data_IF_009628844056
#
_entry.id   IF_009628844056
#
_cell.length_a   1.000
_cell.length_b   1.000
_cell.length_c   1.000
_cell.angle_alpha   90.00
_cell.angle_beta   90.00
_cell.angle_gamma   90.00
#
_symmetry.space_group_name_H-M   'P 1'
#
loop_
_entity.id
_entity.type
_entity.pdbx_description
1 polymer ?
#
# COMPACT_ATOMS: atom_id res chain seq x y z
N UNK A 1 -49.48 20.14 -28.61
CA UNK A 1 -48.50 20.80 -28.71
C UNK A 1 -47.97 21.34 -27.80
N UNK A 2 -46.73 21.49 -26.80
CA UNK A 2 -45.80 20.30 -27.22
C UNK A 2 -45.08 20.31 -25.57
N UNK A 3 -45.12 19.95 -24.90
CA UNK A 3 -44.36 18.78 -24.05
C UNK A 3 -42.72 20.19 -23.82
N UNK A 4 -42.27 20.19 -22.47
CA UNK A 4 -41.39 21.10 -21.94
C UNK A 4 -40.70 20.19 -20.97
N UNK A 5 -40.38 19.16 -20.94
CA UNK A 5 -39.68 18.65 -20.40
C UNK A 5 -38.14 19.01 -20.33
N UNK A 6 -37.23 19.64 -18.93
CA UNK A 6 -35.75 19.23 -19.07
C UNK A 6 -35.28 18.88 -17.48
N UNK A 7 -34.63 18.03 -17.49
CA UNK A 7 -34.20 17.80 -16.44
C UNK A 7 -32.60 17.78 -16.37
N UNK A 8 -32.30 18.01 -15.56
CA UNK A 8 -30.55 18.14 -14.89
C UNK A 8 -30.00 19.39 -14.34
N UNK A 9 -28.92 19.36 -13.34
CA UNK A 9 -28.69 18.57 -12.56
C UNK A 9 -28.25 18.75 -11.15
N UNK A 10 -28.43 17.59 -10.49
CA UNK A 10 -27.93 17.48 -8.85
C UNK A 10 -26.17 17.29 -8.96
N UNK A 11 -25.67 18.57 -8.79
CA UNK A 11 -24.48 18.87 -8.67
C UNK A 11 -24.04 18.89 -7.02
N UNK A 12 -23.87 17.38 -6.32
CA UNK A 12 -23.34 16.66 -5.33
C UNK A 12 -21.92 17.03 -5.39
N UNK A 13 -21.43 18.27 -5.12
CA UNK A 13 -20.39 18.77 -4.70
C UNK A 13 -19.43 17.78 -3.87
N UNK A 14 -18.17 17.13 -4.25
CA UNK A 14 -17.51 16.02 -3.33
C UNK A 14 -17.51 17.13 -2.17
N UNK A 15 -18.02 16.61 -0.68
CA UNK A 15 -17.24 17.22 0.52
C UNK A 15 -15.91 16.39 0.46
N UNK A 16 -14.98 17.41 0.56
CA UNK A 16 -14.22 17.02 0.91
C UNK A 16 -13.58 16.48 2.23
N UNK A 17 -14.46 15.65 2.31
CA UNK A 17 -13.69 14.70 3.86
C UNK A 17 -12.76 15.30 5.24
N UNK A 18 -13.13 16.43 5.76
CA UNK A 18 -11.49 16.85 6.31
C UNK A 18 -11.22 15.57 7.11
N UNK A 19 -10.17 15.38 7.36
CA UNK A 19 -9.38 14.24 8.39
C UNK A 19 -9.73 14.71 9.23
N UNK A 20 -10.43 14.49 10.29
CA UNK A 20 -10.80 14.95 11.56
C UNK A 20 -9.78 13.89 12.53
N UNK A 21 -8.56 14.71 13.02
CA UNK A 21 -7.79 14.53 14.30
C UNK A 21 -8.91 14.07 15.33
N UNK A 22 -9.90 13.80 15.41
CA UNK A 22 -10.81 13.28 16.60
C UNK A 22 -10.26 11.65 17.13
N UNK A 23 -8.90 12.10 18.13
CA UNK A 23 -8.23 10.67 18.76
C UNK A 23 -7.85 9.50 17.65
N UNK A 24 -7.38 9.57 16.58
CA UNK A 24 -6.63 8.88 15.48
C UNK A 24 -6.41 7.68 15.96
N UNK A 25 -7.03 6.65 15.85
CA UNK A 25 -6.54 5.29 16.69
C UNK A 25 -5.35 5.03 15.65
N UNK A 26 -4.20 4.84 16.73
CA UNK A 26 -2.82 4.88 16.10
C UNK A 26 -2.78 3.77 15.33
N UNK A 27 -2.63 4.13 13.57
CA UNK A 27 -2.73 3.39 12.55
C UNK A 27 -1.18 2.53 12.64
N UNK A 28 -1.37 1.04 12.43
CA UNK A 28 -0.48 0.28 12.37
C UNK A 28 0.38 0.29 11.09
N UNK A 29 1.70 -0.24 10.99
CA UNK A 29 2.66 -0.85 9.47
C UNK A 29 1.95 -2.33 9.44
N UNK A 30 2.07 -2.55 8.17
CA UNK A 30 2.29 -3.81 8.09
C UNK A 30 3.47 -4.40 7.04
N UNK A 31 3.99 -5.16 7.29
CA UNK A 31 5.79 -5.65 6.79
C UNK A 31 5.54 -6.89 5.87
N UNK A 32 5.47 -7.27 4.74
CA UNK A 32 6.14 -7.99 3.70
C UNK A 32 7.06 -8.49 3.21
N UNK A 33 7.80 -9.24 3.50
CA UNK A 33 9.52 -9.31 3.76
C UNK A 33 10.01 -10.67 3.79
N UNK A 34 11.14 -10.87 3.57
CA UNK A 34 12.35 -12.03 3.94
C UNK A 34 12.37 -12.27 5.16
N UNK A 35 12.53 -12.70 6.22
CA UNK A 35 13.10 -12.95 7.50
C UNK A 35 13.73 -12.29 8.05
N UNK A 36 14.78 -11.78 7.49
CA UNK A 36 15.92 -10.45 8.00
C UNK A 36 15.17 -9.54 8.49
N UNK A 37 14.25 -9.18 7.44
CA UNK A 37 13.49 -7.25 6.70
C UNK A 37 12.29 -7.78 8.12
N UNK A 38 11.42 -9.01 8.37
CA UNK A 38 10.35 -9.01 9.06
C UNK A 38 10.89 -8.67 10.68
N UNK A 39 12.09 -9.65 10.97
CA UNK A 39 13.00 -9.28 12.26
C UNK A 39 13.47 -8.17 12.89
N UNK A 40 14.04 -7.48 11.56
CA UNK A 40 14.30 -6.42 11.65
C UNK A 40 13.08 -5.16 12.53
N UNK A 41 11.96 -5.28 12.08
CA UNK A 41 11.13 -4.89 11.90
C UNK A 41 9.90 -4.63 13.26
N UNK A 42 10.23 -6.37 13.65
CA UNK A 42 9.88 -6.54 14.38
C UNK A 42 10.10 -6.49 15.63
N UNK A 43 11.48 -6.36 15.55
CA UNK A 43 11.91 -5.53 16.84
C UNK A 43 12.14 -4.25 17.02
N UNK A 44 11.80 -3.78 16.09
CA UNK A 44 11.61 -2.29 15.87
C UNK A 44 10.11 -1.64 16.59
N UNK A 45 9.43 -2.75 16.44
CA UNK A 45 8.03 -2.76 17.89
C UNK A 45 6.77 -2.35 16.82
N UNK A 46 7.15 -2.94 15.20
CA UNK A 46 6.02 -2.70 14.82
C UNK A 46 5.13 -4.04 14.45
N UNK A 47 5.69 -5.03 15.33
CA UNK A 47 4.64 -6.56 15.36
C UNK A 47 3.43 -6.29 15.81
N UNK A 48 2.11 -6.57 15.54
CA UNK A 48 1.11 -6.35 15.76
C UNK A 48 0.11 -7.89 15.67
N UNK A 49 -0.44 -8.16 16.88
CA UNK A 49 -1.40 -9.31 16.70
C UNK A 49 -2.49 -8.99 16.94
N UNK A 50 -3.84 -8.89 16.11
CA UNK A 50 -5.08 -8.23 16.24
C UNK A 50 -6.10 -9.75 17.15
N UNK A 51 -7.44 -9.06 17.41
CA UNK A 51 -8.04 -9.80 18.48
C UNK A 51 -8.87 -11.06 17.25
N UNK A 52 -8.55 -10.95 15.89
CA UNK A 52 -8.67 -11.92 15.30
C UNK A 52 -7.31 -13.34 15.79
N UNK A 53 -6.09 -13.40 15.77
CA UNK A 53 -5.27 -13.31 15.84
C UNK A 53 -4.14 -13.78 14.73
N UNK A 54 -4.54 -12.60 13.88
CA UNK A 54 -3.91 -12.42 12.90
C UNK A 54 -2.54 -10.66 12.92
N UNK A 55 -1.45 -12.06 12.32
CA UNK A 55 -0.38 -10.75 12.34
C UNK A 55 -0.38 -9.31 11.19
N UNK A 56 0.53 -8.40 11.25
CA UNK A 56 0.37 -7.24 10.58
C UNK A 56 1.59 -7.50 10.00
N UNK A 57 2.02 -9.09 9.81
CA UNK A 57 2.95 -9.08 8.78
C UNK A 57 3.11 -10.24 7.74
N UNK A 58 3.74 -10.79 7.25
CA UNK A 58 4.05 -12.15 6.46
C UNK A 58 5.36 -12.19 6.53
N UNK A 59 6.41 -13.19 6.44
CA UNK A 59 7.52 -13.40 6.43
C UNK A 59 7.18 -14.36 5.04
N UNK A 60 8.58 -13.94 3.83
CA UNK A 60 8.21 -14.48 2.42
C UNK A 60 9.98 -15.50 2.85
N UNK A 61 9.53 -16.88 2.34
CA UNK A 61 10.03 -17.59 2.02
C UNK A 61 10.92 -18.41 0.52
N UNK A 62 11.29 -19.54 0.63
CA UNK A 62 11.49 -19.85 -0.95
C UNK A 62 10.05 -20.84 -1.18
N UNK A 63 9.08 -21.14 -0.01
CA UNK A 63 8.33 -22.17 -0.10
C UNK A 63 6.67 -21.68 0.31
N UNK A 64 6.48 -20.17 0.70
CA UNK A 64 5.79 -18.89 0.31
C UNK A 64 5.06 -19.01 -1.50
N UNK A 65 4.20 -19.43 -1.66
CA UNK A 65 3.19 -19.13 -2.70
C UNK A 65 2.87 -17.80 -3.24
N UNK A 66 2.86 -17.44 -5.22
CA UNK A 66 2.72 -16.24 -4.82
C UNK A 66 1.07 -15.88 -4.94
N UNK A 67 0.43 -16.77 -4.24
CA UNK A 67 -1.26 -16.71 -4.24
C UNK A 67 -1.08 -16.37 -2.80
N UNK A 68 -0.28 -16.79 -1.80
CA UNK A 68 -0.29 -16.55 -0.30
C UNK A 68 0.30 -15.19 -0.63
N UNK A 69 1.25 -14.72 -1.03
CA UNK A 69 2.01 -13.40 -1.07
C UNK A 69 0.35 -12.05 -1.13
N UNK A 70 0.05 -12.54 -2.73
CA UNK A 70 -1.25 -11.79 -3.26
C UNK A 70 -2.39 -11.58 -2.02
N UNK A 71 -2.78 -13.21 -1.37
CA UNK A 71 -4.10 -12.92 -0.72
C UNK A 71 -3.21 -12.33 0.61
N UNK A 72 -2.32 -12.36 1.35
CA UNK A 72 -1.55 -11.30 2.02
C UNK A 72 -1.91 -9.72 1.72
N UNK A 73 -1.38 -9.66 1.06
CA UNK A 73 -1.79 -8.50 0.40
C UNK A 73 -2.85 -7.49 0.42
N UNK A 74 -4.07 -8.42 -0.18
CA UNK A 74 -5.25 -8.12 -0.33
C UNK A 74 -5.68 -7.69 0.71
N UNK A 75 -5.39 -9.00 1.85
CA UNK A 75 -5.87 -8.70 3.36
C UNK A 75 -5.41 -7.51 4.07
N UNK A 76 -4.73 -7.18 3.89
CA UNK A 76 -3.80 -5.73 4.31
C UNK A 76 -4.34 -4.60 4.25
N UNK A 77 -4.35 -4.79 2.71
CA UNK A 77 -5.34 -3.83 1.78
C UNK A 77 -6.29 -3.32 2.52
N UNK A 78 -7.22 -4.56 2.87
CA UNK A 78 -8.71 -4.34 3.76
C UNK A 78 -9.01 -3.92 4.67
N UNK A 79 -7.77 -4.03 5.82
CA UNK A 79 -7.57 -3.55 7.08
C UNK A 79 -7.40 -2.00 7.77
N UNK A 80 -8.49 -1.66 8.17
CA UNK A 80 -8.88 -0.18 8.46
C UNK A 80 -7.54 -0.01 9.59
N UNK A 81 -7.23 -0.67 10.48
CA UNK A 81 -6.10 -0.13 11.10
C UNK A 81 -4.91 0.11 10.32
N UNK A 82 -4.66 -0.37 8.98
CA UNK A 82 -3.20 -0.41 8.61
C UNK A 82 -3.24 0.66 7.70
N UNK A 83 -2.23 1.98 7.49
CA UNK A 83 -2.30 2.95 6.75
C UNK A 83 -0.52 2.96 6.16
N UNK A 84 0.31 1.61 5.95
CA UNK A 84 1.14 2.07 5.33
C UNK A 84 1.57 0.64 5.81
N UNK A 85 1.89 -0.40 3.92
CA UNK A 85 2.68 -1.62 4.29
C UNK A 85 4.04 -1.37 3.47
N UNK A 86 4.86 -1.76 4.16
CA UNK A 86 6.54 -2.00 3.62
C UNK A 86 6.42 -3.11 2.97
N UNK A 87 6.80 -3.39 2.00
CA UNK A 87 6.93 -4.67 0.66
C UNK A 87 8.64 -4.86 0.40
N UNK A 88 9.29 -5.72 0.50
CA UNK A 88 10.45 -5.90 -0.05
C UNK A 88 10.47 -5.64 -1.85
N UNK A 89 11.11 -5.24 -2.17
CA UNK A 89 10.31 -4.57 -4.10
C UNK A 89 11.00 -5.88 -4.71
N UNK A 90 12.07 -6.79 -4.27
CA UNK A 90 11.99 -8.09 -4.97
C UNK A 90 10.83 -8.61 -5.04
N UNK A 91 10.25 -9.10 -3.49
CA UNK A 91 8.69 -9.71 -3.32
C UNK A 91 7.08 -8.87 -4.21
N UNK A 92 7.30 -7.38 -4.16
CA UNK A 92 6.77 -6.54 -4.94
C UNK A 92 5.87 -7.09 -6.22
N UNK A 93 8.22 -7.06 -7.17
CA UNK A 93 7.88 -7.45 -8.21
C UNK A 93 6.81 -8.58 -8.52
N UNK A 94 6.64 -9.48 -7.77
CA UNK A 94 6.00 -11.04 -8.09
C UNK A 94 4.44 -10.67 -8.18
N UNK A 95 3.61 -9.91 -7.51
CA UNK A 95 2.40 -9.28 -7.68
C UNK A 95 2.35 -8.09 -7.87
N UNK A 96 3.26 -7.51 -8.88
CA UNK A 96 3.39 -6.24 -9.49
C UNK A 96 1.87 -5.66 -9.95
N UNK A 97 1.10 -7.16 -10.76
CA UNK A 97 -0.09 -6.65 -11.20
C UNK A 97 -1.39 -6.58 -10.01
N UNK A 98 -1.27 -7.07 -9.19
CA UNK A 98 -1.93 -6.69 -7.97
C UNK A 98 -2.13 -4.97 -7.53
N UNK A 99 -0.57 -5.21 -6.82
CA UNK A 99 -0.07 -3.48 -6.54
C UNK A 99 -0.64 -2.60 -7.93
N UNK A 100 -0.49 -2.93 -9.03
CA UNK A 100 -0.83 -2.01 -9.96
C UNK A 100 -2.22 -1.39 -10.12
N UNK A 101 -3.22 -2.62 -9.82
CA UNK A 101 -4.55 -2.56 -9.51
C UNK A 101 -5.44 -1.98 -8.26
N UNK A 102 -4.49 -1.58 -7.61
CA UNK A 102 -5.14 -1.33 -6.30
C UNK A 102 -4.91 0.42 -6.01
N UNK A 103 -4.52 0.73 -6.84
CA UNK A 103 -3.97 2.35 -6.76
C UNK A 103 -5.03 3.49 -6.68
N UNK A 104 -6.04 3.03 -6.88
CA UNK A 104 -7.34 4.56 -7.00
C UNK A 104 -7.40 4.86 -5.51
N UNK A 105 -6.62 3.88 -4.41
CA UNK A 105 -6.91 4.76 -2.93
C UNK A 105 -5.69 4.92 -2.71
N UNK A 106 -5.87 5.72 -1.69
CA UNK A 106 -4.11 6.69 -1.29
C UNK A 106 -3.63 5.67 -0.42
N UNK A 107 -4.49 5.14 0.53
CA UNK A 107 -4.54 4.16 2.12
C UNK A 107 -5.11 2.64 1.42
N UNK A 108 -4.43 1.75 2.39
CA UNK A 108 -3.10 2.24 2.94
C UNK A 108 -2.02 2.33 1.64
N UNK A 109 -0.90 3.20 2.06
CA UNK A 109 0.41 3.38 1.08
C UNK A 109 1.12 2.40 1.40
N UNK A 110 1.43 1.70 -0.23
CA UNK A 110 2.41 0.96 -0.17
C UNK A 110 3.82 1.66 -0.63
N UNK A 111 5.19 1.13 0.29
CA UNK A 111 6.25 1.55 0.33
C UNK A 111 7.20 0.08 -0.41
N UNK A 112 7.90 0.28 -1.28
CA UNK A 112 8.85 -1.21 -1.54
C UNK A 112 10.19 -0.34 -0.98
N UNK A 113 10.88 -1.23 -0.28
CA UNK A 113 12.13 -1.63 0.34
C UNK A 113 13.22 -2.36 0.06
N UNK A 114 13.82 -2.16 0.12
CA UNK A 114 15.29 -3.23 -0.10
C UNK A 114 15.47 -4.37 0.76
N UNK A 115 15.60 -5.39 0.16
CA UNK A 115 16.08 -6.57 1.43
C UNK A 115 17.54 -6.51 1.46
N UNK A 116 17.92 -7.55 2.31
CA UNK A 116 19.26 -7.72 2.32
C UNK A 116 20.35 -7.94 1.71
N UNK A 117 19.87 -8.88 0.69
CA UNK A 117 20.12 -9.57 -0.28
C UNK A 117 20.22 -8.87 -1.93
N UNK A 118 18.77 -7.95 -1.48
CA UNK A 118 18.43 -7.31 -2.98
C UNK A 118 18.88 -5.94 -2.56
N UNK A 119 19.43 -4.97 -3.47
CA UNK A 119 19.50 -3.44 -3.49
C UNK A 119 18.08 -2.54 -4.36
N UNK A 120 18.22 -1.83 -3.84
CA UNK A 120 16.62 -0.59 -4.27
C UNK A 120 16.66 -0.39 -5.89
N UNK A 121 15.95 -0.80 -6.42
CA UNK A 121 16.28 -0.59 -8.22
C UNK A 121 14.94 0.61 -8.24
N UNK A 122 15.96 2.02 -8.52
CA UNK A 122 14.68 3.19 -8.63
C UNK A 122 13.44 3.04 -9.95
N UNK A 123 14.08 1.92 -10.93
CA UNK A 123 13.37 2.10 -12.27
C UNK A 123 12.18 0.88 -12.29
N UNK A 124 12.29 0.20 -10.97
CA UNK A 124 10.75 -0.77 -10.68
C UNK A 124 9.80 -0.36 -9.99
N UNK A 125 10.24 0.90 -9.25
CA UNK A 125 9.48 1.00 -8.18
C UNK A 125 8.15 1.67 -8.84
N UNK A 126 7.25 1.03 -8.24
CA UNK A 126 5.84 1.92 -8.71
C UNK A 126 5.20 3.15 -8.91
N UNK A 127 6.22 3.83 -7.59
CA UNK A 127 5.28 5.12 -7.31
C UNK A 127 6.21 6.26 -8.20
N UNK A 128 7.40 5.88 -8.00
CA UNK A 128 8.75 6.44 -9.17
C UNK A 128 8.23 6.77 -10.88
N UNK A 129 8.10 5.39 -10.61
CA UNK A 129 7.17 4.95 -12.12
C UNK A 129 6.02 6.46 -12.57
N UNK A 130 4.99 6.36 -11.93
CA UNK A 130 4.25 7.32 -11.52
C UNK A 130 4.97 8.86 -11.83
N UNK A 131 5.82 9.45 -11.05
CA UNK A 131 6.72 10.86 -10.63
C UNK A 131 7.60 10.96 -11.55
N UNK A 132 7.72 10.14 -12.44
CA UNK A 132 8.75 10.47 -13.12
C UNK A 132 8.01 11.28 -14.57
N UNK A 133 7.02 11.36 -14.23
CA UNK A 133 6.03 12.67 -15.28
C UNK A 133 6.02 14.07 -14.30
N UNK A 134 6.35 14.02 -12.97
CA UNK A 134 6.08 15.43 -12.38
C UNK A 134 7.60 15.44 -11.88
N UNK A 135 9.20 14.71 -11.80
CA UNK A 135 10.47 15.03 -11.53
C UNK A 135 10.99 15.48 -12.64
N UNK A 136 11.15 16.78 -13.28
CA UNK A 136 12.36 17.07 -14.36
C UNK A 136 13.76 16.97 -13.73
N UNK A 137 14.21 15.98 -14.80
CA UNK A 137 15.63 15.69 -14.43
C UNK A 137 16.96 16.66 -14.12
N UNK A 138 16.37 17.94 -13.72
CA UNK A 138 17.51 18.58 -12.74
C UNK A 138 16.91 18.67 -11.11
N UNK A 139 16.27 18.03 -10.47
CA UNK A 139 15.89 17.68 -9.41
C UNK A 139 16.85 16.52 -8.66
N UNK A 140 17.44 16.14 -9.46
CA UNK A 140 18.38 15.15 -8.84
C UNK A 140 20.35 14.90 -9.02
N UNK A 141 20.58 16.18 -8.70
CA UNK A 141 21.86 16.75 -9.11
C UNK A 141 22.08 17.16 -7.64
#
# INVERSE_FOLDING_TARGET
MTSGVNNRADETKPTRERMSVAAAQAKLIAVIGDEDTCVGFLLGGIGEINKKREPNFLVVDKNTSVQEIEESYKKFMKRDDIDIILINQNIAEQIRHVIDSDNDNPLPAVLEIPSKDHPYDPTKDSVLRRAKGLYSADDMR
#
